data_IF_317594559858
#
_entry.id   IF_317594559858
#
_cell.length_a   1.000
_cell.length_b   1.000
_cell.length_c   1.000
_cell.angle_alpha   90.00
_cell.angle_beta   90.00
_cell.angle_gamma   90.00
#
_symmetry.space_group_name_H-M   'P 1'
#
loop_
_entity.id
_entity.type
_entity.pdbx_description
1 polymer ?
#
# COMPACT_ATOMS: atom_id res chain seq x y z
N UNK A 1 17.93 6.11 -12.26
CA UNK A 1 16.58 4.91 -13.27
C UNK A 1 15.86 3.78 -12.22
N UNK A 2 14.74 3.61 -11.79
CA UNK A 2 14.39 2.88 -11.23
C UNK A 2 14.48 1.81 -12.08
N UNK A 3 15.19 0.54 -11.35
CA UNK A 3 15.57 -0.63 -11.51
C UNK A 3 14.43 -1.79 -11.88
N UNK A 4 14.26 -2.92 -13.18
CA UNK A 4 13.83 -3.81 -13.82
C UNK A 4 12.96 -4.55 -12.73
N UNK A 5 13.75 -4.90 -10.95
CA UNK A 5 13.44 -5.74 -10.66
C UNK A 5 12.36 -4.94 -9.39
N UNK A 6 12.64 -3.44 -9.27
CA UNK A 6 11.41 -2.59 -8.33
C UNK A 6 10.10 -3.01 -9.20
N UNK A 7 10.45 -2.48 -10.24
CA UNK A 7 9.27 -2.33 -11.14
C UNK A 7 8.24 -3.44 -11.30
N UNK A 8 8.77 -4.68 -11.16
CA UNK A 8 8.17 -6.34 -11.11
C UNK A 8 7.54 -6.38 -9.83
N UNK A 9 8.23 -6.08 -8.92
CA UNK A 9 7.69 -6.23 -7.37
C UNK A 9 6.47 -5.49 -7.11
N UNK A 10 6.19 -4.09 -7.71
CA UNK A 10 5.03 -3.47 -7.95
C UNK A 10 3.85 -3.96 -8.49
N UNK A 11 4.32 -4.25 -9.96
CA UNK A 11 3.58 -4.80 -10.42
C UNK A 11 2.93 -6.03 -9.83
N UNK A 12 3.82 -6.62 -9.26
CA UNK A 12 2.76 -8.36 -8.30
C UNK A 12 1.99 -7.58 -7.39
N UNK A 13 2.42 -6.77 -7.13
CA UNK A 13 1.67 -6.30 -5.89
C UNK A 13 0.16 -5.76 -6.37
N UNK A 14 0.20 -5.02 -7.39
CA UNK A 14 -1.02 -4.55 -8.23
C UNK A 14 -1.75 -5.95 -8.96
N UNK A 15 -1.22 -7.06 -9.17
CA UNK A 15 -1.94 -8.46 -9.63
C UNK A 15 -2.35 -9.28 -8.30
N UNK A 16 -1.68 -9.08 -7.04
CA UNK A 16 -2.06 -9.56 -5.75
C UNK A 16 -3.24 -9.33 -5.70
N UNK A 17 -4.12 -10.63 -5.56
CA UNK A 17 -5.47 -10.12 -5.14
C UNK A 17 -5.62 -10.66 -3.94
N UNK A 18 -6.60 -9.51 -2.61
CA UNK A 18 -6.78 -9.94 -1.04
C UNK A 18 -8.23 -10.08 -0.52
N UNK A 19 -8.03 -10.63 0.20
CA UNK A 19 -9.53 -11.09 0.82
C UNK A 19 -9.74 -13.01 0.37
N UNK A 20 -8.65 -13.59 -0.12
CA UNK A 20 -8.76 -15.11 -0.81
C UNK A 20 -9.70 -15.84 0.46
N UNK A 21 -9.84 -15.72 1.72
CA UNK A 21 -10.39 -16.58 2.44
C UNK A 21 -11.53 -15.90 3.00
N UNK A 22 -12.67 -15.80 1.48
CA UNK A 22 -13.88 -14.86 1.89
C UNK A 22 -14.23 -14.80 0.67
N UNK A 23 -15.73 -15.12 0.39
CA UNK A 23 -16.62 -14.35 -0.43
C UNK A 23 -16.48 -13.05 -1.08
N UNK A 24 -16.07 -12.93 -2.13
CA UNK A 24 -15.73 -11.64 -2.74
C UNK A 24 -16.73 -11.03 -3.41
N UNK A 25 -17.38 -9.92 -3.54
CA UNK A 25 -18.40 -9.64 -4.59
C UNK A 25 -17.27 -8.29 -5.47
N UNK A 26 -16.37 -8.02 -5.46
CA UNK A 26 -15.82 -7.18 -5.56
C UNK A 26 -13.88 -7.41 -6.07
N UNK A 27 -13.04 -7.36 -7.37
CA UNK A 27 -12.05 -7.89 -6.70
C UNK A 27 -10.79 -6.41 -6.49
N UNK A 28 -9.81 -7.29 -5.52
CA UNK A 28 -9.39 -6.01 -4.25
C UNK A 28 -8.06 -6.29 -4.36
N UNK A 29 -7.16 -5.83 -5.05
CA UNK A 29 -5.49 -6.03 -4.87
C UNK A 29 -4.87 -5.23 -3.51
N UNK A 30 -3.36 -5.46 -3.73
CA UNK A 30 -3.02 -5.26 -2.40
C UNK A 30 -2.34 -3.57 -2.36
N UNK A 31 -2.18 -3.16 -3.89
CA UNK A 31 -2.12 -2.05 -4.42
C UNK A 31 -3.24 -0.80 -3.85
N UNK A 32 -4.48 -1.43 -4.38
CA UNK A 32 -5.95 -0.85 -3.88
C UNK A 32 -6.16 -0.32 -2.45
N UNK A 33 -6.21 -1.76 -2.06
CA UNK A 33 -5.70 -1.35 -0.14
C UNK A 33 -4.58 -0.66 0.36
N UNK A 34 -3.60 -0.42 -0.15
CA UNK A 34 -2.46 0.47 -0.21
C UNK A 34 -3.21 1.71 -0.51
N UNK A 35 -3.53 2.14 -1.74
CA UNK A 35 -3.73 3.65 -2.55
C UNK A 35 -5.37 3.90 -1.30
N UNK A 36 -5.60 2.64 -0.77
CA UNK A 36 -7.08 3.86 0.14
C UNK A 36 -6.75 4.24 1.11
N UNK A 37 -5.52 3.73 2.14
CA UNK A 37 -5.05 4.11 3.38
C UNK A 37 -4.16 5.51 3.23
N UNK A 38 -3.63 5.75 1.68
CA UNK A 38 -3.26 6.93 1.75
C UNK A 38 -4.18 8.35 1.38
N UNK A 39 -5.12 7.56 0.74
CA UNK A 39 -6.43 8.38 0.64
C UNK A 39 -6.82 8.91 2.14
N UNK A 40 -7.18 8.14 2.74
CA UNK A 40 -7.28 8.31 4.05
C UNK A 40 -6.75 9.30 4.96
N UNK A 41 -5.19 8.76 4.94
CA UNK A 41 -4.15 9.60 5.56
C UNK A 41 -4.39 11.16 4.62
N UNK A 42 -4.37 11.41 3.18
CA UNK A 42 -4.18 12.77 3.20
C UNK A 42 -5.67 13.67 3.61
N UNK A 43 -6.96 12.93 3.60
CA UNK A 43 -7.79 13.65 4.23
C UNK A 43 -7.82 14.21 5.82
N UNK A 44 -7.22 13.17 6.44
CA UNK A 44 -6.54 13.44 7.92
C UNK A 44 -5.82 14.68 7.97
N UNK A 45 -4.70 14.68 7.24
CA UNK A 45 -3.64 15.36 7.36
C UNK A 45 -4.63 16.62 6.52
N UNK A 46 -5.08 17.03 5.65
CA UNK A 46 -5.82 18.05 5.11
C UNK A 46 -6.86 18.68 6.41
N UNK A 47 -7.49 18.09 7.26
CA UNK A 47 -8.06 18.28 8.13
C UNK A 47 -7.26 18.72 9.50
N UNK A 48 -6.16 17.89 9.35
CA UNK A 48 -5.27 19.01 10.98
C UNK A 48 -4.86 19.98 10.31
N UNK A 49 -4.56 20.17 8.90
CA UNK A 49 -4.08 21.50 8.67
C UNK A 49 -4.94 22.72 8.84
N UNK A 50 -6.11 22.79 8.60
CA UNK A 50 -7.58 23.13 8.72
C UNK A 50 -7.72 23.37 9.88
N UNK A 51 -7.58 23.06 11.22
CA UNK A 51 -8.02 22.85 12.29
C UNK A 51 -7.33 23.53 13.34
N UNK A 52 -5.94 23.31 12.90
CA UNK A 52 -4.96 23.20 13.90
C UNK A 52 -3.54 24.23 13.14
N UNK A 53 -3.94 24.96 12.35
CA UNK A 53 -3.29 25.40 11.64
C UNK A 53 -1.56 25.40 11.70
N UNK A 54 -1.19 23.62 11.99
CA UNK A 54 -0.46 22.94 11.81
C UNK A 54 0.25 22.88 10.37
N UNK A 55 1.74 22.63 10.16
CA UNK A 55 2.13 22.17 9.13
C UNK A 55 2.13 20.02 8.53
N UNK A 56 1.52 20.03 8.29
CA UNK A 56 1.69 18.24 7.81
C UNK A 56 2.56 17.95 6.82
N UNK A 57 3.71 17.30 7.67
CA UNK A 57 4.78 16.92 6.54
C UNK A 57 3.91 15.91 5.72
N UNK A 58 4.04 16.43 4.01
CA UNK A 58 3.21 14.82 3.11
C UNK A 58 4.76 14.05 2.66
N UNK A 59 5.75 14.82 3.16
CA UNK A 59 7.09 14.09 1.99
C UNK A 59 7.32 12.53 3.54
N UNK A 60 7.04 12.67 4.59
CA UNK A 60 7.24 11.81 5.78
C UNK A 60 5.75 10.66 5.62
N UNK A 61 4.53 11.21 5.51
CA UNK A 61 3.70 10.64 4.88
C UNK A 61 3.77 9.60 3.85
N UNK A 62 4.30 10.10 2.64
CA UNK A 62 4.47 9.72 1.52
C UNK A 62 5.58 8.59 1.68
N UNK A 63 7.02 8.72 2.13
CA UNK A 63 7.22 8.13 2.40
C UNK A 63 7.32 6.76 3.18
N UNK A 64 6.67 6.93 4.50
CA UNK A 64 6.37 6.36 5.28
C UNK A 64 5.31 5.08 4.95
N UNK A 65 4.56 5.57 3.58
CA UNK A 65 3.32 4.75 3.40
C UNK A 65 3.97 4.29 1.50
N UNK A 66 4.91 4.53 1.39
CA UNK A 66 5.87 3.98 0.38
C UNK A 66 6.59 3.06 1.32
N UNK A 67 6.88 2.77 2.07
CA UNK A 67 7.90 1.78 2.82
C UNK A 67 7.30 0.79 3.20
N UNK A 68 5.69 0.95 4.29
CA UNK A 68 4.77 0.15 4.43
C UNK A 68 4.76 -0.54 3.36
N UNK A 69 4.12 -0.24 1.93
CA UNK A 69 3.87 -0.97 0.91
C UNK A 69 5.12 -1.56 0.58
N UNK A 70 6.06 -1.01 0.37
CA UNK A 70 7.43 -2.59 -0.20
C UNK A 70 7.90 -3.33 1.10
N UNK A 71 7.25 -2.96 2.69
CA UNK A 71 7.55 -3.95 3.62
C UNK A 71 6.47 -5.19 3.20
N UNK A 72 5.29 -5.07 3.10
CA UNK A 72 4.08 -5.76 3.08
C UNK A 72 4.19 -6.68 1.43
N UNK A 73 5.01 -6.07 0.48
CA UNK A 73 4.80 -6.74 -0.66
C UNK A 73 5.87 -7.77 -0.30
N UNK A 74 7.35 -7.71 0.25
CA UNK A 74 7.98 -8.56 0.65
C UNK A 74 7.75 -9.68 1.50
N UNK A 75 6.97 -9.43 2.53
CA UNK A 75 6.48 -9.87 3.58
C UNK A 75 5.47 -10.77 3.42
N UNK A 76 4.44 -10.53 2.19
CA UNK A 76 3.33 -11.47 1.18
C UNK A 76 4.37 -12.08 0.66
N UNK A 77 4.97 -11.72 -0.27
CA UNK A 77 5.59 -12.64 -1.26
C UNK A 77 5.78 -14.32 -0.66
N UNK A 78 6.73 -14.33 0.56
CA UNK A 78 7.45 -14.77 1.50
C UNK A 78 6.07 -15.67 2.00
N UNK A 79 5.49 -15.50 2.38
CA UNK A 79 4.04 -16.30 2.91
C UNK A 79 3.23 -16.82 1.49
N UNK A 80 3.42 -16.20 0.09
CA UNK A 80 2.96 -17.21 -0.76
C UNK A 80 3.71 -18.28 -1.27
N UNK A 81 5.17 -17.98 -0.79
CA UNK A 81 6.40 -19.34 -1.47
C UNK A 81 5.95 -20.38 -0.10
N UNK A 82 5.52 -20.43 0.93
CA UNK A 82 5.15 -21.22 2.10
C UNK A 82 4.03 -21.66 1.74
N UNK A 83 3.19 -21.28 1.05
CA UNK A 83 1.89 -22.04 0.55
C UNK A 83 1.60 -23.04 -0.76
N UNK A 84 2.53 -22.76 -1.56
CA UNK A 84 2.70 -23.86 -2.81
C UNK A 84 3.67 -25.53 -2.28
N UNK A 85 3.83 -25.36 -1.22
CA UNK A 85 4.41 -26.58 -0.80
C UNK A 85 3.65 -27.19 0.15
#
# INVERSE_FOLDING_TARGET
MIKKSLLLKIYEAASMQRWNDQIRTIELTELDKQAHKMVVAYILGRCEEDINAGKVNWLEIIECGLFEFLKRIILTALSLIFLQD
#
